data_IF_854127927926
#
_entry.id   IF_854127927926
#
_cell.length_a   1.000
_cell.length_b   1.000
_cell.length_c   1.000
_cell.angle_alpha   90.00
_cell.angle_beta   90.00
_cell.angle_gamma   90.00
#
_symmetry.space_group_name_H-M   'P 1'
#
loop_
_entity.id
_entity.type
_entity.pdbx_description
1 polymer ?
#
# COMPACT_ATOMS: atom_id res chain seq x y z
N UNK A 1 -18.17 8.57 -13.57
CA UNK A 1 -16.85 9.51 -12.54
C UNK A 1 -16.20 8.85 -12.79
N UNK A 2 -14.94 8.80 -13.81
CA UNK A 2 -13.69 7.65 -13.73
C UNK A 2 -12.18 9.44 -13.77
N UNK A 3 -12.55 9.02 -11.97
CA UNK A 3 -10.76 9.81 -11.68
C UNK A 3 -9.91 9.04 -12.09
N UNK A 4 -8.76 9.33 -12.45
CA UNK A 4 -7.60 8.82 -12.53
C UNK A 4 -6.82 8.56 -11.29
N UNK A 5 -6.81 7.12 -10.74
CA UNK A 5 -6.27 7.10 -9.90
C UNK A 5 -4.25 6.54 -9.88
N UNK A 6 -4.35 7.25 -10.49
CA UNK A 6 -2.83 7.43 -10.90
C UNK A 6 -1.78 7.97 -10.65
N UNK A 7 -0.84 7.18 -10.42
CA UNK A 7 0.47 7.98 -9.88
C UNK A 7 1.40 8.03 -8.39
N UNK A 8 0.55 8.93 -7.93
CA UNK A 8 1.40 9.51 -6.52
C UNK A 8 1.64 9.07 -5.17
N UNK A 9 1.65 7.37 -4.90
CA UNK A 9 1.65 6.91 -3.92
C UNK A 9 1.92 5.12 -3.97
N UNK A 10 2.61 4.64 -4.78
CA UNK A 10 2.57 3.11 -4.92
C UNK A 10 1.36 2.33 -4.70
N UNK A 11 1.77 1.22 -4.92
CA UNK A 11 0.83 0.22 -5.16
C UNK A 11 -0.41 0.37 -4.01
N UNK A 12 0.45 0.28 -2.44
CA UNK A 12 -0.52 0.41 -1.49
C UNK A 12 -1.56 1.65 -1.79
N UNK A 13 -1.42 2.54 -1.95
CA UNK A 13 -1.83 3.79 -1.86
C UNK A 13 -2.87 3.49 -2.55
N UNK A 14 -2.64 2.98 -4.30
CA UNK A 14 -4.16 2.54 -5.12
C UNK A 14 -4.77 1.32 -4.36
N UNK A 15 -4.43 0.68 -3.44
CA UNK A 15 -5.28 -0.54 -3.12
C UNK A 15 -6.18 0.48 -1.90
N UNK A 16 -5.71 1.22 -1.33
CA UNK A 16 -6.46 2.02 -0.16
C UNK A 16 -7.51 3.01 -0.63
N UNK A 17 -6.80 3.69 -1.57
CA UNK A 17 -7.85 4.51 -2.82
C UNK A 17 -9.16 3.97 -2.97
N UNK A 18 -8.28 2.85 -3.82
CA UNK A 18 -9.65 1.65 -4.17
C UNK A 18 -10.85 0.99 -3.39
N UNK A 19 -10.01 0.59 -1.87
CA UNK A 19 -10.88 0.35 -0.68
C UNK A 19 -11.97 1.53 -0.22
N UNK A 20 -11.64 2.85 -0.33
CA UNK A 20 -11.80 3.70 0.41
C UNK A 20 -13.69 3.77 -0.72
N UNK A 21 -13.25 3.95 -2.10
CA UNK A 21 -14.22 4.23 -2.56
C UNK A 21 -14.98 2.94 -2.54
N UNK A 22 -14.86 1.52 -2.49
CA UNK A 22 -15.83 0.33 -2.34
C UNK A 22 -16.64 0.43 -1.12
N UNK A 23 -15.71 1.13 -0.15
CA UNK A 23 -16.06 0.88 0.95
C UNK A 23 -17.05 2.53 1.28
N UNK A 24 -17.26 2.86 0.70
CA UNK A 24 -18.16 4.17 0.56
C UNK A 24 -19.71 3.37 -0.21
N UNK A 25 -19.66 3.17 -0.94
CA UNK A 25 -20.34 2.22 -1.81
C UNK A 25 -21.11 1.07 -1.00
N UNK A 26 -20.27 0.34 -0.16
CA UNK A 26 -21.13 -0.56 0.59
C UNK A 26 -21.38 0.04 2.28
N UNK A 27 -21.34 1.15 1.88
CA UNK A 27 -21.66 1.77 3.42
C UNK A 27 -21.02 2.00 4.80
N UNK A 28 -20.02 0.86 4.20
CA UNK A 28 -19.17 0.67 5.30
C UNK A 28 -18.13 1.79 6.06
N UNK A 29 -18.17 2.76 5.07
CA UNK A 29 -17.51 3.73 5.80
C UNK A 29 -18.13 4.72 6.66
N UNK A 30 -19.52 4.71 6.51
CA UNK A 30 -20.77 5.40 7.77
C UNK A 30 -20.57 4.21 9.03
N UNK A 31 -20.85 3.25 8.79
CA UNK A 31 -20.97 2.16 10.11
C UNK A 31 -19.43 2.34 11.21
N UNK A 32 -18.00 2.63 10.02
CA UNK A 32 -16.83 3.15 11.04
C UNK A 32 -17.53 4.36 11.21
N UNK A 33 -17.43 5.12 10.64
CA UNK A 33 -17.47 6.57 11.43
C UNK A 33 -18.36 6.52 12.61
N UNK A 34 -20.02 6.02 12.42
CA UNK A 34 -20.64 5.96 13.48
C UNK A 34 -20.26 5.20 14.79
N UNK A 35 -19.13 4.20 14.52
CA UNK A 35 -18.62 2.95 15.54
C UNK A 35 -17.68 4.09 16.14
N UNK A 36 -16.65 4.76 15.44
CA UNK A 36 -16.26 5.69 16.06
C UNK A 36 -16.54 7.14 17.16
N UNK A 37 -17.55 7.05 16.38
CA UNK A 37 -18.55 8.22 17.70
C UNK A 37 -19.25 7.33 18.70
N UNK A 38 -19.78 6.28 18.43
CA UNK A 38 -20.28 5.35 19.14
C UNK A 38 -19.25 4.80 20.76
N UNK A 39 -18.15 4.74 20.73
CA UNK A 39 -17.06 3.82 21.08
C UNK A 39 -16.92 5.07 22.40
N UNK A 40 -16.87 6.45 22.57
CA UNK A 40 -16.80 6.89 23.69
C UNK A 40 -17.99 6.57 24.46
N UNK A 41 -18.96 7.01 24.11
CA UNK A 41 -20.30 6.77 25.03
C UNK A 41 -20.59 5.52 25.26
N UNK A 42 -20.24 4.18 24.48
CA UNK A 42 -20.18 3.04 25.09
C UNK A 42 -19.17 3.13 26.06
N UNK A 43 -18.12 3.20 26.23
CA UNK A 43 -16.78 3.70 27.26
C UNK A 43 -17.74 4.05 28.72
N UNK A 44 -18.12 5.36 28.53
CA UNK A 44 -18.49 6.44 29.44
C UNK A 44 -20.06 5.37 29.88
N UNK A 45 -20.74 5.07 29.12
CA UNK A 45 -22.10 4.33 30.29
C UNK A 45 -21.36 2.63 30.46
N UNK A 46 -20.18 1.73 30.14
CA UNK A 46 -19.82 1.09 31.16
C UNK A 46 -19.17 1.70 32.40
N UNK A 47 -18.97 2.61 32.27
CA UNK A 47 -17.69 3.14 33.56
C UNK A 47 -19.10 3.59 34.81
N UNK A 48 -19.94 4.36 34.13
CA UNK A 48 -21.33 4.97 34.67
C UNK A 48 -21.78 3.46 35.24
N UNK A 49 -22.06 2.37 34.51
CA UNK A 49 -22.53 0.93 35.12
C UNK A 49 -21.63 0.45 36.36
N UNK A 50 -20.13 0.85 36.53
CA UNK A 50 -19.50 0.03 37.08
C UNK A 50 -19.72 0.96 38.48
N UNK A 51 -19.76 2.52 38.28
CA UNK A 51 -19.78 2.93 39.31
C UNK A 51 -20.75 2.86 40.02
N UNK A 52 -22.21 2.67 39.17
CA UNK A 52 -23.34 2.37 40.27
C UNK A 52 -23.66 1.22 41.02
N UNK A 53 -23.03 0.27 39.94
CA UNK A 53 -23.14 -1.24 40.99
C UNK A 53 -22.04 -0.87 41.86
N UNK A 54 -21.01 -0.24 41.88
CA UNK A 54 -20.27 -0.25 43.05
C UNK A 54 -20.70 1.07 44.28
N UNK A 55 -21.56 1.53 43.79
CA UNK A 55 -22.11 2.85 44.96
C UNK A 55 -23.43 1.96 45.69
N UNK A 56 -24.21 1.35 44.60
CA UNK A 56 -24.94 0.12 45.62
C UNK A 56 -24.81 -1.02 46.27
N UNK A 57 -23.70 -1.44 45.98
CA UNK A 57 -22.85 -2.53 46.99
C UNK A 57 -22.77 -1.89 48.02
N UNK A 58 -21.96 -0.51 47.91
CA UNK A 58 -21.18 0.49 49.18
C UNK A 58 -22.46 0.43 50.00
N UNK A 59 -23.63 0.94 49.27
CA UNK A 59 -24.86 1.61 50.24
C UNK A 59 -25.48 0.26 50.80
N UNK A 60 -25.57 -0.76 50.11
CA UNK A 60 -25.98 -2.33 50.68
C UNK A 60 -25.22 -2.38 52.03
N UNK A 61 -23.82 -2.12 51.89
CA UNK A 61 -23.02 -2.67 53.01
C UNK A 61 -23.67 -1.50 54.42
N UNK A 62 -23.24 -0.64 54.12
CA UNK A 62 -23.70 1.26 54.76
C UNK A 62 -25.30 1.21 55.68
N UNK A 63 -25.79 0.72 55.07
CA UNK A 63 -26.82 0.83 55.26
C UNK A 63 -27.86 -0.41 57.06
N UNK A 64 -26.48 -1.01 57.39
CA UNK A 64 -26.35 -1.85 58.80
C UNK A 64 -26.12 -0.64 59.93
N UNK A 65 -27.00 -1.14 61.20
CA UNK A 65 -26.83 0.06 62.44
C UNK A 65 -25.37 0.45 63.01
N UNK A 66 -24.80 0.00 62.43
CA UNK A 66 -22.85 -0.04 63.01
C UNK A 66 -22.79 0.81 62.25
N UNK A 67 -21.92 2.05 62.50
CA UNK A 67 -20.85 3.32 61.63
C UNK A 67 -19.76 3.40 61.76
N UNK A 68 -19.41 1.56 62.03
CA UNK A 68 -17.83 1.06 61.82
C UNK A 68 -17.46 0.80 60.64
N UNK A 69 -15.71 1.20 60.10
CA UNK A 69 -15.38 0.83 58.92
C UNK A 69 -14.50 0.29 59.55
N UNK A 70 -14.51 -0.94 58.92
CA UNK A 70 -13.30 -2.17 58.96
C UNK A 70 -12.29 -1.21 58.01
N UNK A 71 -11.00 -0.72 57.90
CA UNK A 71 -10.22 -0.38 57.41
C UNK A 71 -9.33 -1.51 56.40
N UNK A 72 -9.16 -2.54 57.13
CA UNK A 72 -8.47 -3.48 55.92
C UNK A 72 -9.55 -3.97 55.18
N UNK A 73 -10.58 -4.39 55.80
CA UNK A 73 -11.55 -4.51 54.49
C UNK A 73 -12.31 -3.47 53.64
N UNK A 74 -11.86 -2.68 53.93
CA UNK A 74 -12.32 -1.70 53.13
C UNK A 74 -11.07 -1.39 51.96
N UNK A 75 -10.21 -1.71 52.30
CA UNK A 75 -8.53 -1.32 50.93
C UNK A 75 -8.39 -2.73 50.48
N UNK A 76 -9.43 -4.04 51.25
CA UNK A 76 -9.11 -5.05 50.14
C UNK A 76 -10.24 -4.95 49.53
N UNK A 77 -11.60 -4.29 49.81
CA UNK A 77 -12.58 -4.02 48.56
C UNK A 77 -12.53 -3.22 47.50
N UNK A 78 -12.05 -2.21 48.05
CA UNK A 78 -11.49 -1.14 47.31
C UNK A 78 -10.38 -1.07 46.02
N UNK A 79 -9.28 -1.70 46.72
CA UNK A 79 -7.89 -2.46 45.73
C UNK A 79 -8.17 -4.08 45.69
N UNK A 80 -8.29 -4.65 45.89
CA UNK A 80 -7.65 -6.57 45.97
C UNK A 80 -8.38 -6.65 44.34
N UNK A 81 -9.68 -6.81 44.03
CA UNK A 81 -9.62 -7.01 42.72
C UNK A 81 -8.88 -6.21 40.90
N UNK A 82 -8.75 -5.05 42.22
CA UNK A 82 -7.74 -3.98 40.95
C UNK A 82 -6.34 -4.03 40.88
N UNK A 83 -5.45 -4.07 42.23
CA UNK A 83 -4.64 -4.85 41.85
C UNK A 83 -4.56 -6.29 41.02
N UNK A 84 -5.02 -7.28 40.88
CA UNK A 84 -5.39 -8.55 40.36
C UNK A 84 -5.46 -8.55 38.97
N UNK A 85 -6.22 -7.32 38.52
CA UNK A 85 -6.60 -6.92 37.31
C UNK A 85 -5.79 -6.10 36.47
N UNK A 86 -4.98 -5.22 37.72
CA UNK A 86 -3.67 -5.00 37.06
C UNK A 86 -2.71 -5.78 36.47
N UNK A 87 -2.20 -6.57 37.98
CA UNK A 87 -1.48 -7.87 37.37
C UNK A 87 -1.36 -8.06 36.54
N UNK A 88 -2.75 -8.88 36.07
CA UNK A 88 -3.08 -9.74 34.88
C UNK A 88 -3.34 -8.79 33.42
N UNK A 89 -3.37 -7.73 33.13
CA UNK A 89 -2.79 -7.14 32.45
C UNK A 89 -1.29 -6.72 32.17
N UNK A 90 -0.35 -6.27 33.08
CA UNK A 90 0.99 -6.51 32.85
C UNK A 90 1.14 -7.53 32.80
N UNK A 91 0.91 -8.80 32.93
CA UNK A 91 1.10 -10.47 32.29
C UNK A 91 0.78 -10.05 30.98
N UNK A 92 -0.10 -10.02 30.33
CA UNK A 92 -0.69 -9.84 29.24
C UNK A 92 -0.03 -8.96 28.34
N UNK A 93 0.99 -7.92 28.32
CA UNK A 93 1.79 -6.65 27.89
C UNK A 93 2.99 -8.42 28.05
N UNK A 94 3.52 -8.91 28.62
CA UNK A 94 5.10 -9.88 28.13
C UNK A 94 4.72 -10.95 27.93
N UNK A 95 3.18 -11.34 28.02
CA UNK A 95 2.57 -12.80 26.79
C UNK A 95 2.28 -12.33 25.65
N UNK A 96 2.82 -13.26 24.43
CA UNK A 96 2.50 -13.09 23.24
C UNK A 96 1.15 -14.10 23.43
N UNK A 97 -0.07 -13.30 22.91
CA UNK A 97 -1.38 -14.27 22.84
C UNK A 97 -2.23 -14.12 24.23
N UNK A 98 -1.76 -13.48 25.24
CA UNK A 98 -2.40 -13.01 26.81
C UNK A 98 -3.15 -11.79 26.54
N UNK A 99 -3.40 -10.93 25.32
CA UNK A 99 -3.50 -9.85 25.25
C UNK A 99 -5.12 -9.65 26.01
N UNK A 100 -5.91 -10.92 25.92
CA UNK A 100 -6.80 -10.48 26.92
C UNK A 100 -6.97 -10.66 28.23
N UNK A 101 -5.95 -10.69 28.96
CA UNK A 101 -5.80 -11.24 30.15
C UNK A 101 -6.22 -9.83 31.25
N UNK A 102 -6.87 -9.94 32.04
CA UNK A 102 -7.23 -8.71 32.96
C UNK A 102 -7.75 -7.34 32.25
N UNK A 103 -8.46 -7.48 30.86
CA UNK A 103 -8.81 -6.66 29.63
C UNK A 103 -10.55 -6.37 29.65
N UNK A 104 -11.27 -7.38 30.47
CA UNK A 104 -12.89 -7.67 30.39
C UNK A 104 -13.27 -6.64 29.62
N UNK A 105 -13.40 -5.37 30.49
CA UNK A 105 -13.91 -4.46 30.36
C UNK A 105 -13.95 -3.82 28.90
N UNK A 106 -12.79 -4.04 28.41
CA UNK A 106 -12.19 -3.31 27.08
C UNK A 106 -12.17 -4.42 25.91
N UNK A 107 -12.60 -5.67 26.20
CA UNK A 107 -13.36 -6.68 25.36
C UNK A 107 -14.98 -6.44 25.38
N UNK A 108 -15.78 -6.00 26.47
CA UNK A 108 -17.21 -5.21 26.18
C UNK A 108 -17.49 -4.21 26.07
N UNK A 109 -16.42 -3.45 25.74
CA UNK A 109 -16.24 -2.24 25.25
C UNK A 109 -15.88 -1.93 23.83
N UNK A 110 -15.31 -2.76 23.36
CA UNK A 110 -15.30 -3.46 21.61
C UNK A 110 -16.65 -4.41 20.94
N UNK A 111 -17.00 -5.34 21.77
CA UNK A 111 -17.96 -6.57 21.88
C UNK A 111 -19.54 -5.12 21.71
N UNK A 112 -19.63 -4.29 22.65
CA UNK A 112 -20.76 -3.55 22.40
C UNK A 112 -20.77 -2.29 21.51
N UNK A 113 -19.73 -2.26 21.13
CA UNK A 113 -19.36 -0.99 20.15
C UNK A 113 -19.88 -1.16 18.75
N UNK A 114 -19.30 -2.82 18.68
CA UNK A 114 -19.28 -3.36 17.53
C UNK A 114 -21.14 -4.03 17.27
N UNK A 115 -21.45 -4.67 18.19
CA UNK A 115 -22.61 -4.65 18.06
C UNK A 115 -23.75 -3.60 17.86
N UNK A 116 -23.28 -2.68 18.31
CA UNK A 116 -24.24 -0.88 18.80
C UNK A 116 -24.57 -0.33 16.96
N UNK A 117 -23.08 -0.23 16.82
CA UNK A 117 -22.45 0.82 15.50
C UNK A 117 -22.08 -0.48 14.60
N UNK A 118 -21.76 -1.26 14.06
CA UNK A 118 -21.06 -1.99 13.21
C UNK A 118 -22.10 -3.06 12.38
N UNK A 119 -23.70 -3.45 13.56
CA UNK A 119 -24.40 -4.09 12.86
C UNK A 119 -24.17 -5.55 13.30
N UNK A 120 -25.31 -6.02 13.03
CA UNK A 120 -25.25 -8.03 13.13
C UNK A 120 -25.37 -8.74 11.86
N UNK A 121 -24.32 -8.53 11.69
CA UNK A 121 -24.59 -9.28 9.84
C UNK A 121 -23.14 -9.84 9.75
N UNK A 122 -22.98 -10.18 8.70
CA UNK A 122 -21.25 -11.01 8.07
C UNK A 122 -20.46 -9.62 7.60
N UNK A 123 -20.88 -8.25 7.16
CA UNK A 123 -20.01 -7.30 7.12
C UNK A 123 -19.87 -6.97 8.16
N UNK A 124 -20.39 -6.33 9.63
CA UNK A 124 -19.71 -5.90 10.67
C UNK A 124 -19.09 -6.50 11.49
N UNK A 125 -18.75 -8.10 11.54
CA UNK A 125 -18.35 -9.34 11.81
C UNK A 125 -16.99 -8.91 11.42
N UNK A 126 -16.89 -9.47 10.15
CA UNK A 126 -15.57 -8.99 8.97
C UNK A 126 -15.08 -7.97 9.53
N UNK A 127 -15.85 -6.49 9.36
CA UNK A 127 -15.00 -4.98 9.99
C UNK A 127 -14.74 -5.73 11.40
N UNK A 128 -14.88 -5.86 12.39
CA UNK A 128 -14.75 -6.43 13.69
C UNK A 128 -13.30 -7.24 13.29
N UNK A 129 -13.11 -8.33 13.00
CA UNK A 129 -12.24 -8.91 12.63
C UNK A 129 -10.78 -8.56 11.63
N UNK A 130 -11.30 -7.89 10.99
CA UNK A 130 -10.64 -7.04 10.28
C UNK A 130 -9.82 -5.80 11.27
N UNK A 131 -10.37 -5.39 12.15
CA UNK A 131 -10.20 -4.48 12.95
C UNK A 131 -9.16 -5.20 14.00
N UNK A 132 -9.50 -6.35 14.85
CA UNK A 132 -8.69 -6.67 15.88
C UNK A 132 -7.23 -7.62 14.96
N UNK A 133 -7.46 -8.22 13.67
CA UNK A 133 -6.19 -8.38 13.50
C UNK A 133 -5.24 -7.22 12.92
N UNK A 134 -5.55 -6.33 12.78
CA UNK A 134 -4.96 -5.15 12.51
C UNK A 134 -3.71 -4.51 13.66
N UNK A 135 -4.66 -4.92 14.87
CA UNK A 135 -4.35 -4.64 16.78
C UNK A 135 -3.50 -5.40 16.92
N UNK A 136 -3.80 -6.70 16.79
CA UNK A 136 -2.33 -7.73 16.64
C UNK A 136 -1.64 -7.58 15.80
N UNK A 137 -1.54 -7.66 14.76
CA UNK A 137 -0.46 -7.49 13.83
C UNK A 137 0.78 -6.11 14.03
N UNK A 138 -0.23 -5.07 14.99
CA UNK A 138 0.65 -3.53 15.17
C UNK A 138 1.42 -4.24 16.83
N UNK A 139 0.90 -5.26 17.21
CA UNK A 139 0.77 -5.46 18.62
C UNK A 139 0.74 -4.25 19.65
N UNK A 140 -0.87 -4.11 19.34
CA UNK A 140 -1.25 -2.70 19.88
C UNK A 140 -2.48 -3.29 20.30
N UNK A 141 -3.24 -4.42 20.26
CA UNK A 141 -4.68 -4.78 21.11
C UNK A 141 -4.31 -5.04 23.09
N UNK A 142 -3.26 -5.30 23.25
CA UNK A 142 -3.27 -5.42 25.00
C UNK A 142 -3.75 -3.59 25.34
N UNK A 143 -2.77 -2.67 24.53
CA UNK A 143 -2.85 -1.45 24.66
C UNK A 143 -4.15 -0.68 24.50
N UNK A 144 -5.27 -1.54 23.59
CA UNK A 144 -6.60 -0.74 23.39
C UNK A 144 -7.43 -1.12 24.50
N UNK A 145 -7.25 -2.41 24.42
CA UNK A 145 -8.13 -3.15 25.75
C UNK A 145 -7.57 -2.89 27.00
N UNK A 146 -6.11 -2.15 27.47
CA UNK A 146 -5.87 -1.32 28.45
C UNK A 146 -6.51 -0.47 28.90
N UNK A 147 -6.49 0.41 27.33
CA UNK A 147 -6.62 2.05 27.73
C UNK A 147 -8.09 2.21 27.83
N UNK A 148 -9.35 0.81 27.34
CA UNK A 148 -10.60 1.32 27.80
C UNK A 148 -10.59 0.78 29.06
N UNK A 149 -9.85 0.21 29.52
CA UNK A 149 -10.10 -0.66 30.94
C UNK A 149 -9.86 0.15 31.98
N UNK A 150 -8.54 0.61 31.91
CA UNK A 150 -7.88 1.59 32.80
C UNK A 150 -8.97 3.13 33.20
N UNK A 151 -9.41 3.45 31.79
CA UNK A 151 -10.38 4.66 31.56
C UNK A 151 -11.67 4.47 32.51
N UNK A 152 -12.01 3.38 32.28
CA UNK A 152 -13.18 3.00 33.50
C UNK A 152 -12.78 2.99 34.96
N UNK A 153 -11.51 2.28 34.92
CA UNK A 153 -11.31 1.87 36.31
C UNK A 153 -10.71 2.87 36.81
N UNK A 154 -10.68 4.21 36.33
CA UNK A 154 -10.23 5.66 36.44
C UNK A 154 -11.16 6.30 37.22
N UNK A 155 -11.96 6.33 36.60
CA UNK A 155 -13.31 7.19 36.39
C UNK A 155 -13.94 6.22 37.81
N UNK A 156 -14.11 4.98 37.78
CA UNK A 156 -14.15 4.38 39.06
C UNK A 156 -13.99 4.70 40.62
N UNK A 157 -12.67 4.91 40.07
CA UNK A 157 -11.89 5.37 41.28
C UNK A 157 -12.06 6.83 41.64
N UNK A 158 -12.37 7.63 41.05
CA UNK A 158 -12.06 9.15 41.12
C UNK A 158 -14.08 8.76 41.64
N UNK A 159 -14.76 8.19 41.56
CA UNK A 159 -16.09 8.43 42.11
C UNK A 159 -15.80 7.64 43.28
N UNK A 160 -15.41 6.53 43.61
CA UNK A 160 -14.99 5.79 44.55
C UNK A 160 -14.47 6.78 46.11
N UNK A 161 -13.45 7.60 45.58
CA UNK A 161 -12.48 8.48 46.29
C UNK A 161 -13.75 9.71 46.49
N UNK A 162 -14.52 10.27 45.61
CA UNK A 162 -15.32 11.50 46.22
C UNK A 162 -16.70 10.79 47.16
N UNK A 163 -17.09 9.69 46.97
CA UNK A 163 -17.97 9.30 47.77
C UNK A 163 -16.96 8.66 49.12
N UNK A 164 -16.13 8.20 49.44
CA UNK A 164 -15.18 8.16 50.46
C UNK A 164 -14.80 9.81 50.90
N UNK A 165 -14.60 10.73 50.55
CA UNK A 165 -14.74 11.95 50.95
C UNK A 165 -15.86 12.48 51.55
N UNK A 166 -17.00 12.10 50.55
CA UNK A 166 -17.88 12.55 51.26
C UNK A 166 -18.58 12.03 52.30
N UNK A 167 -18.36 10.78 52.72
CA UNK A 167 -18.83 9.89 53.44
C UNK A 167 -18.18 10.08 55.15
N UNK A 168 -16.96 10.49 54.56
CA UNK A 168 -15.98 10.88 55.43
C UNK A 168 -16.30 12.46 55.79
N UNK A 169 -16.46 13.21 55.15
CA UNK A 169 -17.03 14.73 55.33
C UNK A 169 -18.39 15.08 56.31
N UNK A 170 -19.47 14.03 55.88
CA UNK A 170 -20.70 14.42 56.26
C UNK A 170 -21.17 13.11 57.28
N UNK A 171 -20.79 12.04 57.61
CA UNK A 171 -20.47 11.16 58.60
C UNK A 171 -19.71 10.64 59.36
N UNK A 172 -19.89 10.89 60.65
CA UNK A 172 -19.09 10.29 61.51
C UNK A 172 -18.91 8.72 61.49
N UNK A 173 -17.85 8.51 60.93
CA UNK A 173 -17.77 7.26 60.98
C UNK A 173 -16.73 6.59 62.10
N UNK A 174 -16.68 5.41 62.20
CA UNK A 174 -15.51 5.05 63.27
C UNK A 174 -14.44 4.46 62.84
N UNK A 175 -13.61 4.61 61.83
CA UNK A 175 -12.52 3.81 61.57
C UNK A 175 -11.89 2.92 62.28
N UNK A 176 -11.85 1.40 62.25
CA UNK A 176 -11.16 0.77 63.08
C UNK A 176 -10.57 -0.70 62.28
N UNK A 177 -9.84 -1.48 63.45
CA UNK A 177 -9.33 -2.79 62.61
C UNK A 177 -10.25 -3.87 63.41
N UNK A 178 -11.06 -4.53 62.77
CA UNK A 178 -12.00 -5.63 63.68
C UNK A 178 -11.33 -6.97 62.94
N UNK A 179 -10.12 -7.65 63.41
CA UNK A 179 -9.59 -8.94 63.04
C UNK A 179 -9.87 -10.50 64.06
N UNK A 180 -10.68 -11.28 63.96
CA UNK A 180 -10.66 -12.39 65.02
C UNK A 180 -9.47 -12.77 64.48
N UNK A 181 -8.71 -13.02 63.90
CA UNK A 181 -7.39 -13.94 63.85
C UNK A 181 -6.04 -13.15 63.73
N UNK A 182 -6.34 -12.07 63.51
CA UNK A 182 -5.09 -11.40 63.38
C UNK A 182 -4.76 -10.23 64.53
N UNK A 183 -2.91 -10.32 65.09
CA UNK A 183 -2.74 -9.52 66.31
C UNK A 183 -2.74 -8.24 66.06
N UNK A 184 -2.75 -7.32 67.00
CA UNK A 184 -2.54 -5.48 66.92
C UNK A 184 -1.39 -5.14 66.39
N UNK A 185 -0.44 -5.71 66.46
CA UNK A 185 0.78 -5.78 66.12
C UNK A 185 1.10 -5.79 64.66
N UNK A 186 0.31 -6.93 63.99
CA UNK A 186 0.49 -6.97 62.20
C UNK A 186 -0.16 -5.63 61.65
N UNK A 187 -1.10 -5.10 62.54
CA UNK A 187 -2.09 -4.10 61.53
C UNK A 187 -1.18 -2.83 61.54
N UNK A 188 -0.46 -2.85 62.46
CA UNK A 188 0.55 -1.58 62.96
C UNK A 188 0.96 -1.76 62.05
N UNK A 189 2.05 -2.65 61.75
CA UNK A 189 2.87 -3.13 60.55
C UNK A 189 2.29 -2.63 59.00
N UNK A 190 0.55 -3.20 59.02
CA UNK A 190 0.93 -2.81 57.63
C UNK A 190 0.37 -1.21 57.71
N UNK A 191 -0.05 -0.44 58.51
CA UNK A 191 -0.13 0.84 58.09
C UNK A 191 1.08 1.68 57.81
N UNK A 192 2.15 0.94 58.60
CA UNK A 192 3.37 1.73 58.34
C UNK A 192 3.82 1.67 57.10
N UNK A 193 3.88 0.02 56.80
CA UNK A 193 4.07 -0.34 55.06
C UNK A 193 3.40 0.49 53.95
N UNK A 194 2.27 0.27 53.85
CA UNK A 194 1.32 1.18 53.14
C UNK A 194 1.26 2.26 52.94
N UNK A 195 1.73 2.98 54.88
CA UNK A 195 1.95 4.67 54.62
C UNK A 195 2.74 5.22 53.81
N UNK A 196 4.06 4.06 53.19
CA UNK A 196 5.35 4.70 53.12
C UNK A 196 4.82 6.12 51.84
N UNK A 197 4.31 4.93 50.39
CA UNK A 197 4.30 5.77 49.89
C UNK A 197 3.14 6.94 49.36
N UNK A 198 2.23 6.62 50.42
CA UNK A 198 1.37 7.75 50.51
C UNK A 198 1.55 8.94 51.59
N UNK A 199 2.79 8.14 52.34
CA UNK A 199 3.31 9.32 53.10
C UNK A 199 4.39 10.82 52.60
N UNK A 200 4.99 9.37 51.15
CA UNK A 200 6.07 10.86 50.60
C UNK A 200 5.05 11.71 49.44
N UNK A 201 3.84 11.55 49.77
CA UNK A 201 2.98 12.38 48.96
C UNK A 201 2.15 13.64 49.81
N UNK A 202 2.79 13.72 50.89
CA UNK A 202 1.94 14.07 52.25
C UNK A 202 0.32 13.98 52.65
N UNK A 203 0.37 12.53 52.67
CA UNK A 203 -0.84 12.41 53.58
C UNK A 203 -0.64 11.92 55.24
N UNK A 204 -0.96 12.17 55.37
CA UNK A 204 -0.52 11.82 57.18
C UNK A 204 -0.81 10.77 57.29
N UNK A 205 -0.09 10.08 58.19
CA UNK A 205 0.22 8.41 58.32
C UNK A 205 0.26 8.26 60.13
N UNK A 206 -0.69 7.33 60.25
CA UNK A 206 -1.13 7.30 61.89
C UNK A 206 0.30 7.36 63.05
N UNK A 207 0.90 7.36 63.72
CA UNK A 207 1.79 7.32 64.45
C UNK A 207 1.63 5.91 65.32
N UNK A 208 2.47 5.15 65.24
CA UNK A 208 3.16 4.03 66.15
C UNK A 208 2.65 4.31 67.64
N UNK A 209 2.90 5.53 68.10
CA UNK A 209 2.46 5.31 69.39
C UNK A 209 0.76 5.67 69.29
N UNK A 210 0.45 6.51 68.48
CA UNK A 210 -1.00 6.59 68.59
C UNK A 210 -2.51 5.03 68.52
N UNK A 211 -1.32 4.08 67.10
CA UNK A 211 -2.09 2.78 67.21
C UNK A 211 -1.50 2.12 68.75
N UNK A 212 -0.37 1.87 69.03
CA UNK A 212 -0.21 1.61 70.64
C UNK A 212 -1.01 1.87 71.46
N UNK A 213 -1.47 2.89 71.74
CA UNK A 213 -2.30 3.51 72.86
C UNK A 213 -3.95 3.62 72.85
N UNK A 214 -4.09 2.62 71.41
CA UNK A 214 -5.61 2.40 71.17
C UNK A 214 -6.39 1.56 71.79
N UNK A 215 -6.84 1.81 72.95
CA UNK A 215 -7.87 0.68 74.15
C UNK A 215 -8.67 -0.20 72.83
N UNK A 216 -8.64 -1.33 72.32
CA UNK A 216 -8.91 -2.12 71.53
C UNK A 216 -8.54 -2.27 69.89
N UNK A 217 -9.96 -2.16 68.98
CA UNK A 217 -9.72 -1.63 67.62
C UNK A 217 -10.45 -0.18 66.86
N UNK A 218 -10.33 0.75 68.35
CA UNK A 218 -11.11 1.76 67.69
C UNK A 218 -10.16 3.12 68.12
N UNK A 219 -9.65 3.94 67.50
CA UNK A 219 -8.66 5.03 67.57
C UNK A 219 -9.61 5.85 68.23
N UNK A 220 -8.97 7.22 69.25
CA UNK A 220 -9.26 8.17 69.52
C UNK A 220 -10.01 8.94 68.57
N UNK A 221 -10.82 9.72 68.58
CA UNK A 221 -11.47 11.41 67.82
C UNK A 221 -10.48 11.62 67.08
N UNK A 222 -9.08 12.37 67.85
CA UNK A 222 -8.08 13.15 66.88
C UNK A 222 -7.49 12.16 66.36
N UNK A 223 -7.35 10.82 66.72
CA UNK A 223 -6.32 9.75 65.59
C UNK A 223 -7.44 9.16 64.18
N UNK A 224 -8.64 9.79 64.51
CA UNK A 224 -9.41 8.37 63.43
C UNK A 224 -9.37 9.50 62.28
N UNK A 225 -9.55 10.93 62.34
CA UNK A 225 -9.06 11.99 60.78
C UNK A 225 -7.83 11.66 60.26
N UNK A 226 -6.75 11.25 61.13
CA UNK A 226 -5.53 10.90 60.38
C UNK A 226 -5.47 9.34 59.94
N UNK A 227 -6.37 8.17 59.95
CA UNK A 227 -6.80 7.45 59.84
C UNK A 227 -7.47 7.24 58.41
N UNK A 228 -8.69 8.09 58.48
CA UNK A 228 -9.26 8.92 57.15
C UNK A 228 -8.37 9.28 56.32
N UNK A 229 -7.71 10.33 56.43
CA UNK A 229 -6.87 10.42 55.21
C UNK A 229 -5.61 9.61 54.77
N UNK A 230 -5.38 8.54 55.74
CA UNK A 230 -4.33 7.67 55.42
C UNK A 230 -5.03 6.76 54.22
N UNK A 231 -6.76 6.17 55.02
CA UNK A 231 -7.01 5.09 53.73
C UNK A 231 -7.28 5.79 52.47
N UNK A 232 -7.58 7.78 52.50
CA UNK A 232 -7.74 8.18 50.84
C UNK A 232 -6.19 7.66 50.69
N UNK A 233 -5.54 8.32 51.16
CA UNK A 233 -4.07 8.50 50.36
C UNK A 233 -3.71 6.82 49.89
N UNK A 234 -4.04 5.94 50.59
CA UNK A 234 -3.73 4.53 49.96
C UNK A 234 -4.82 4.17 48.94
N UNK A 235 -5.78 4.51 48.56
CA UNK A 235 -6.71 4.41 48.01
C UNK A 235 -6.52 5.14 46.40
N UNK A 236 -5.39 6.21 46.49
CA UNK A 236 -5.49 6.78 45.36
C UNK A 236 -4.07 6.81 45.17
N UNK A 237 -2.80 6.31 46.06
CA UNK A 237 -1.94 6.10 45.58
C UNK A 237 -1.53 4.62 45.04
N UNK A 238 -2.30 3.64 45.39
CA UNK A 238 -2.18 2.43 45.03
C UNK A 238 -3.24 1.53 44.41
N UNK A 239 -4.65 2.90 44.16
CA UNK A 239 -5.24 2.74 42.92
C UNK A 239 -5.30 3.10 41.84
N UNK A 240 -5.77 4.79 42.43
CA UNK A 240 -5.94 5.33 41.43
C UNK A 240 -4.72 5.76 40.47
N UNK A 241 -3.77 6.05 40.79
CA UNK A 241 -2.19 6.98 40.30
C UNK A 241 -2.01 5.22 39.00
N UNK A 242 -1.66 4.12 39.77
CA UNK A 242 -1.01 3.68 38.77
C UNK A 242 -2.25 3.22 37.51
N UNK A 243 -3.63 2.87 37.91
CA UNK A 243 -4.47 3.10 36.96
C UNK A 243 -4.42 4.79 36.15
N UNK A 244 -4.09 5.56 36.26
CA UNK A 244 -3.77 6.78 35.35
C UNK A 244 -2.60 6.98 34.46
N UNK A 245 -1.55 6.48 35.36
CA UNK A 245 -0.51 5.81 34.82
C UNK A 245 0.15 5.22 33.69
N UNK A 246 -1.07 4.10 33.61
CA UNK A 246 -1.21 2.80 33.23
C UNK A 246 -2.10 3.73 31.51
N UNK A 247 -3.27 4.10 32.13
CA UNK A 247 -4.22 4.82 30.62
C UNK A 247 -3.14 5.98 30.09
N UNK A 248 -2.66 6.65 30.51
CA UNK A 248 -1.11 7.13 29.94
C UNK A 248 -0.24 6.48 29.10
N UNK A 249 0.14 5.66 29.79
CA UNK A 249 1.48 4.76 28.62
C UNK A 249 0.26 4.24 27.55
N UNK A 250 -0.97 3.48 28.48
CA UNK A 250 -1.41 2.80 26.65
C UNK A 250 -2.02 4.04 25.72
N UNK A 251 -2.28 5.26 26.10
CA UNK A 251 -2.60 6.22 25.19
C UNK A 251 -1.09 6.85 24.56
N UNK A 252 -0.29 7.05 24.75
CA UNK A 252 1.05 6.96 24.47
C UNK A 252 1.56 6.25 23.38
N UNK A 253 1.77 4.91 23.66
CA UNK A 253 1.69 3.79 23.15
C UNK A 253 1.01 3.60 21.43
N UNK A 254 -0.05 4.28 21.81
CA UNK A 254 -1.40 4.30 20.55
C UNK A 254 -0.89 4.78 19.74
N UNK A 255 -0.68 6.15 20.50
CA UNK A 255 -0.39 7.42 19.35
C UNK A 255 1.01 7.17 18.69
N UNK A 256 2.27 6.79 19.16
CA UNK A 256 3.30 6.19 18.81
C UNK A 256 3.38 5.20 17.59
N UNK A 257 2.23 4.12 18.00
CA UNK A 257 2.40 2.87 17.06
C UNK A 257 1.08 2.76 16.29
N UNK A 258 -0.05 3.74 15.96
CA UNK A 258 -1.09 3.72 15.39
C UNK A 258 -0.59 4.00 13.99
N UNK A 259 0.44 4.52 12.90
CA UNK A 259 0.94 4.74 12.46
C UNK A 259 1.57 3.23 11.55
N UNK A 260 1.22 2.10 12.38
CA UNK A 260 1.91 0.49 12.25
C UNK A 260 0.65 -0.17 11.81
N UNK A 261 -0.72 0.61 11.97
CA UNK A 261 -2.21 -0.61 11.73
C UNK A 261 -2.10 -0.07 10.08
N UNK A 262 -1.14 -0.72 9.51
CA UNK A 262 -1.10 -1.17 7.87
C UNK A 262 -1.76 -3.21 7.55
N UNK A 263 -2.37 -3.00 6.57
CA UNK A 263 -2.13 -4.10 5.71
C UNK A 263 -0.79 -4.72 5.47
N UNK A 264 -1.03 -6.06 5.59
CA UNK A 264 0.62 -6.81 5.28
C UNK A 264 0.31 -6.75 3.64
N UNK A 265 1.00 -5.98 2.99
CA UNK A 265 1.45 -6.04 1.47
C UNK A 265 1.77 -7.33 0.86
N UNK A 266 2.60 -8.18 1.71
CA UNK A 266 2.97 -9.05 1.36
C UNK A 266 2.26 -10.14 1.20
N UNK A 267 0.94 -10.18 1.31
CA UNK A 267 -0.79 -10.76 1.68
C UNK A 267 -0.88 -11.34 0.18
N UNK A 268 -1.19 -12.60 0.07
CA UNK A 268 -1.69 -12.93 -1.47
C UNK A 268 -2.80 -12.46 -1.82
N UNK A 269 -3.43 -11.64 -1.54
CA UNK A 269 -5.07 -10.86 -2.17
C UNK A 269 -3.79 -9.72 -2.21
N UNK A 270 -2.78 -8.89 -2.10
CA UNK A 270 -2.53 -7.76 -2.03
C UNK A 270 -1.46 -7.96 -3.22
N UNK A 271 -0.69 -9.19 -3.85
CA UNK A 271 -0.09 -9.25 -4.71
C UNK A 271 -0.96 -9.82 -5.70
N UNK A 272 -1.83 -10.57 -6.11
CA UNK A 272 -3.05 -10.82 -6.64
C UNK A 272 -3.70 -9.35 -7.18
N UNK A 273 -3.81 -7.97 -6.41
CA UNK A 273 -4.56 -6.87 -7.23
C UNK A 273 -3.32 -5.77 -7.60
N UNK A 274 -1.87 -5.89 -7.19
CA UNK A 274 -1.02 -5.24 -7.45
C UNK A 274 -0.79 -5.69 -8.87
N UNK A 275 -0.76 -6.81 -9.20
CA UNK A 275 -0.35 -7.72 -10.82
C UNK A 275 -1.80 -6.94 -11.41
N UNK A 276 -2.87 -6.58 -11.16
CA UNK A 276 -4.01 -6.16 -11.87
C UNK A 276 -3.92 -4.56 -11.90
N UNK A 277 -3.15 -3.99 -11.14
CA UNK A 277 -2.81 -2.35 -11.38
C UNK A 277 -1.91 -2.25 -12.23
N UNK A 278 -1.17 -3.45 -12.31
CA UNK A 278 -0.16 -2.89 -13.49
C UNK A 278 -0.39 -3.42 -14.78
N UNK A 279 -1.38 -4.64 -14.76
CA UNK A 279 -1.61 -4.68 -16.21
C UNK A 279 -3.03 -3.46 -16.62
N UNK A 280 -3.30 -2.75 -15.63
CA UNK A 280 -4.83 -1.72 -16.24
C UNK A 280 -3.59 -0.50 -16.13
N UNK A 281 -2.18 0.11 -15.72
CA UNK A 281 -1.85 0.44 -15.57
C UNK A 281 -1.60 1.18 -17.29
N UNK A 282 -1.57 2.52 -17.57
CA UNK A 282 -1.54 2.59 -19.01
C UNK A 282 -0.04 2.46 -19.73
N UNK A 283 0.08 1.68 -20.84
CA UNK A 283 1.20 1.37 -21.31
C UNK A 283 2.07 2.83 -22.08
N UNK A 284 2.95 2.65 -20.67
CA UNK A 284 3.70 3.93 -21.26
C UNK A 284 4.60 3.32 -22.23
N UNK A 285 4.36 4.28 -23.46
CA UNK A 285 5.21 4.05 -24.41
C UNK A 285 6.71 5.33 -24.36
N UNK A 286 7.42 4.13 -23.98
CA UNK A 286 8.78 4.57 -23.51
C UNK A 286 9.91 4.68 -24.51
N UNK A 287 9.32 4.96 -26.26
CA UNK A 287 9.64 5.61 -27.57
C UNK A 287 8.85 6.06 -28.43
N UNK A 288 8.49 7.38 -28.07
CA UNK A 288 7.86 7.92 -29.39
C UNK A 288 8.63 8.12 -30.41
N UNK A 289 8.91 6.94 -31.21
CA UNK A 289 9.37 7.65 -32.68
C UNK A 289 9.23 8.61 -33.38
N UNK A 290 10.26 9.57 -33.25
CA UNK A 290 10.43 10.96 -33.80
C UNK A 290 11.47 11.48 -35.22
N UNK A 291 11.02 10.37 -35.91
CA UNK A 291 11.71 10.49 -37.19
C UNK A 291 11.36 10.92 -38.45
N UNK A 292 9.96 11.49 -38.01
CA UNK A 292 8.94 12.43 -39.08
C UNK A 292 9.75 13.06 -39.96
N UNK A 293 10.50 13.52 -39.42
CA UNK A 293 10.98 15.02 -40.44
C UNK A 293 12.39 14.93 -40.63
N UNK A 294 13.43 14.57 -40.38
CA UNK A 294 14.78 14.83 -40.71
C UNK A 294 15.37 14.12 -42.32
N UNK A 295 14.66 12.99 -42.39
CA UNK A 295 15.36 11.88 -43.48
C UNK A 295 14.78 13.12 -45.07
N UNK A 296 14.10 13.99 -44.90
CA UNK A 296 14.21 14.50 -46.81
C UNK A 296 15.09 15.83 -46.66
N UNK A 297 15.88 15.85 -45.89
CA UNK A 297 16.97 17.35 -45.34
C UNK A 297 18.38 16.09 -45.68
N UNK A 298 18.35 15.17 -44.82
CA UNK A 298 19.34 14.23 -45.20
C UNK A 298 19.43 13.63 -46.99
N UNK A 299 18.21 13.24 -47.25
CA UNK A 299 18.34 13.04 -49.20
C UNK A 299 18.71 14.16 -49.48
N UNK A 300 18.51 15.32 -49.69
CA UNK A 300 18.52 16.75 -50.15
C UNK A 300 20.28 17.07 -50.15
N UNK A 301 21.08 16.58 -48.80
CA UNK A 301 22.04 17.11 -48.33
C UNK A 301 23.61 15.42 -49.95
N UNK A 302 22.47 14.28 -50.16
CA UNK A 302 23.40 13.41 -50.46
C UNK A 302 22.72 13.17 -51.86
N UNK A 303 21.78 13.62 -52.47
CA UNK A 303 21.36 13.16 -53.51
C UNK A 303 21.89 13.78 -55.05
N UNK A 304 23.72 14.32 -54.62
CA UNK A 304 24.30 14.44 -55.68
C UNK A 304 26.18 13.57 -56.10
N UNK A 305 25.52 12.62 -54.97
CA UNK A 305 27.07 11.70 -54.73
C UNK A 305 26.68 10.18 -54.97
N UNK A 306 26.54 9.96 -55.91
CA UNK A 306 25.75 8.20 -55.83
C UNK A 306 26.61 7.86 -57.30
N UNK A 307 27.15 6.81 -56.89
CA UNK A 307 27.72 6.30 -58.39
C UNK A 307 26.77 5.54 -59.36
N UNK A 308 27.18 5.55 -60.28
CA UNK A 308 26.46 4.40 -61.96
C UNK A 308 25.83 3.22 -61.49
N UNK A 309 26.01 2.65 -59.93
CA UNK A 309 25.85 1.46 -59.82
C UNK A 309 24.41 0.68 -58.98
N UNK A 310 24.15 -0.20 -59.42
CA UNK A 310 22.97 -1.03 -58.30
C UNK A 310 23.19 -1.65 -57.36
N UNK A 311 22.04 -1.31 -56.33
CA UNK A 311 22.43 -2.73 -55.13
C UNK A 311 20.72 -3.29 -54.81
N UNK A 312 21.13 -4.96 -54.84
CA UNK A 312 19.97 -5.50 -54.91
C UNK A 312 19.71 -6.26 -53.88
N UNK A 313 18.83 -5.80 -52.80
CA UNK A 313 18.58 -5.81 -51.32
C UNK A 313 17.51 -6.93 -50.97
N UNK A 314 17.68 -7.94 -50.45
CA UNK A 314 16.13 -9.02 -50.07
C UNK A 314 16.25 -8.92 -48.93
N UNK A 315 14.94 -7.91 -48.15
CA UNK A 315 14.44 -7.70 -47.18
C UNK A 315 13.39 -8.71 -46.64
N UNK A 316 13.70 -9.67 -45.64
CA UNK A 316 12.53 -10.17 -44.79
C UNK A 316 12.03 -11.48 -45.84
N UNK A 317 12.59 -12.23 -47.22
CA UNK A 317 12.08 -12.58 -48.14
C UNK A 317 12.16 -14.05 -47.53
N UNK A 318 10.96 -14.93 -47.65
CA UNK A 318 10.36 -16.03 -47.29
C UNK A 318 12.01 -17.11 -47.99
N UNK A 319 12.19 -18.15 -47.22
CA UNK A 319 13.50 -19.22 -47.77
C UNK A 319 13.46 -19.99 -49.05
N UNK A 320 11.80 -20.22 -49.52
CA UNK A 320 11.38 -20.59 -50.39
C UNK A 320 11.51 -19.57 -51.54
N UNK A 321 11.73 -18.52 -51.89
CA UNK A 321 12.13 -17.65 -52.72
C UNK A 321 13.72 -17.76 -53.03
N UNK A 322 13.21 -18.10 -54.35
CA UNK A 322 15.13 -17.88 -55.35
C UNK A 322 15.94 -16.80 -54.95
N UNK A 323 16.99 -16.49 -54.56
CA UNK A 323 17.89 -15.94 -53.74
C UNK A 323 18.75 -15.48 -54.32
N UNK A 324 19.98 -15.00 -55.36
CA UNK A 324 18.98 -13.65 -55.44
C UNK A 324 18.45 -13.51 -57.01
N UNK A 325 17.70 -12.51 -57.35
CA UNK A 325 16.78 -12.52 -58.75
C UNK A 325 17.28 -12.91 -59.87
N UNK A 326 17.12 -13.64 -60.99
CA UNK A 326 18.90 -14.35 -61.76
C UNK A 326 17.91 -13.56 -63.32
N UNK A 327 18.12 -13.26 -64.80
CA UNK A 327 19.74 -12.35 -64.66
C UNK A 327 19.64 -11.33 -63.63
N UNK A 328 20.73 -11.21 -63.04
CA UNK A 328 21.42 -9.76 -62.31
C UNK A 328 21.81 -8.72 -63.24
N UNK A 329 21.49 -7.65 -63.30
CA UNK A 329 22.07 -6.34 -64.14
C UNK A 329 23.45 -6.31 -63.86
N UNK A 330 24.16 -6.12 -65.10
CA UNK A 330 26.00 -5.87 -64.76
C UNK A 330 26.30 -4.75 -63.60
N UNK A 331 25.78 -3.81 -63.54
CA UNK A 331 25.81 -2.52 -62.94
C UNK A 331 25.67 -3.03 -60.83
N UNK A 332 25.40 -4.30 -60.98
CA UNK A 332 24.87 -4.76 -59.91
C UNK A 332 26.41 -4.78 -58.87
N UNK A 333 26.69 -3.60 -58.08
CA UNK A 333 27.93 -3.54 -57.51
C UNK A 333 27.27 -4.12 -55.59
N UNK A 334 26.10 -4.62 -55.08
CA UNK A 334 25.88 -5.03 -54.09
C UNK A 334 24.70 -5.81 -54.20
N UNK A 335 24.64 -7.36 -53.59
CA UNK A 335 23.47 -7.97 -53.98
C UNK A 335 23.73 -8.75 -52.61
N UNK A 336 22.55 -8.44 -51.60
CA UNK A 336 22.59 -9.14 -49.92
C UNK A 336 21.03 -9.75 -49.75
N UNK A 337 20.90 -10.27 -48.74
CA UNK A 337 19.33 -10.71 -48.41
C UNK A 337 19.93 -10.52 -46.70
N UNK A 338 18.80 -9.66 -46.03
CA UNK A 338 18.70 -10.01 -44.60
C UNK A 338 17.57 -10.17 -44.20
N UNK A 339 17.46 -10.34 -42.73
CA UNK A 339 16.18 -10.74 -42.33
C UNK A 339 15.52 -9.76 -41.08
N UNK A 340 15.91 -8.44 -41.24
CA UNK A 340 15.49 -7.30 -40.45
C UNK A 340 16.49 -7.38 -38.71
N UNK A 341 17.54 -8.10 -38.92
CA UNK A 341 18.14 -7.69 -37.49
C UNK A 341 18.86 -6.32 -37.42
N UNK A 342 18.79 -6.01 -36.43
CA UNK A 342 19.32 -4.57 -36.30
C UNK A 342 20.90 -4.58 -36.51
N UNK A 343 21.34 -5.77 -36.47
CA UNK A 343 23.46 -5.88 -36.80
C UNK A 343 23.33 -5.84 -38.48
N UNK A 344 22.62 -6.36 -38.88
CA UNK A 344 22.11 -7.02 -40.51
C UNK A 344 22.33 -5.71 -41.09
N UNK A 345 21.47 -4.88 -40.40
CA UNK A 345 20.82 -3.64 -41.11
C UNK A 345 21.35 -2.24 -41.17
N UNK A 346 22.80 -2.31 -39.79
CA UNK A 346 23.23 -1.65 -39.39
C UNK A 346 24.69 -1.45 -40.22
N UNK A 347 24.69 -3.31 -40.93
CA UNK A 347 26.11 -3.65 -41.94
C UNK A 347 25.56 -3.13 -43.40
N UNK A 348 23.85 -3.45 -43.62
CA UNK A 348 23.44 -2.84 -44.54
C UNK A 348 23.95 -1.27 -44.95
N UNK A 349 23.43 -0.43 -44.35
CA UNK A 349 23.21 1.06 -44.12
C UNK A 349 24.64 1.58 -44.20
N UNK A 350 25.82 0.50 -43.68
CA UNK A 350 27.41 1.15 -43.77
C UNK A 350 28.04 0.53 -44.80
N UNK A 351 27.30 -0.52 -45.48
CA UNK A 351 27.46 -0.56 -47.17
C UNK A 351 27.00 0.29 -48.46
N UNK A 352 26.03 0.47 -48.21
CA UNK A 352 25.49 1.65 -48.65
C UNK A 352 25.83 2.64 -48.71
N UNK A 353 26.19 3.51 -47.43
CA UNK A 353 27.43 4.49 -47.26
C UNK A 353 28.75 4.55 -48.09
N UNK A 354 29.10 3.33 -48.51
CA UNK A 354 30.53 3.57 -49.03
C UNK A 354 30.28 3.20 -51.07
N UNK A 355 29.21 2.09 -51.15
CA UNK A 355 29.04 1.71 -52.78
C UNK A 355 27.92 3.16 -53.53
N UNK A 356 27.28 3.64 -52.29
CA UNK A 356 26.02 4.80 -52.56
C UNK A 356 25.66 5.01 -54.46
N UNK A 357 24.82 3.61 -54.44
CA UNK A 357 24.00 3.72 -55.57
C UNK A 357 23.22 4.41 -56.21
N UNK A 358 23.36 4.69 -57.65
CA UNK A 358 22.50 5.37 -58.68
C UNK A 358 20.82 5.10 -58.28
N UNK A 359 20.65 3.51 -58.29
CA UNK A 359 19.79 2.82 -57.63
C UNK A 359 20.11 1.65 -57.05
N UNK A 360 18.89 1.54 -55.72
CA UNK A 360 18.79 0.87 -54.60
C UNK A 360 17.21 -0.08 -55.12
N UNK A 361 17.09 -1.33 -55.26
CA UNK A 361 16.09 -2.13 -55.43
C UNK A 361 16.04 -3.22 -54.18
N UNK A 362 14.90 -2.57 -53.57
CA UNK A 362 14.71 -3.31 -52.39
C UNK A 362 13.44 -4.45 -53.04
N UNK A 363 13.85 -5.73 -52.32
CA UNK A 363 13.42 -7.13 -52.84
C UNK A 363 12.58 -7.03 -51.47
N UNK A 364 10.89 -6.91 -51.34
CA UNK A 364 10.17 -7.73 -50.39
C UNK A 364 8.91 -9.24 -51.26
N UNK A 365 8.63 -9.59 -49.66
CA UNK A 365 7.84 -10.67 -50.45
C UNK A 365 6.00 -10.06 -50.14
N UNK A 366 5.52 -10.11 -51.44
CA UNK A 366 4.29 -9.68 -52.35
C UNK A 366 3.32 -9.61 -50.93
N UNK A 367 3.33 -10.65 -50.75
CA UNK A 367 1.95 -11.08 -49.66
C UNK A 367 2.12 -10.55 -48.32
N UNK A 368 3.73 -10.37 -47.78
CA UNK A 368 3.67 -9.83 -46.33
C UNK A 368 3.09 -8.41 -46.84
N UNK A 369 2.55 -8.16 -45.14
CA UNK A 369 2.00 -6.51 -45.10
C UNK A 369 3.42 -5.80 -45.11
N UNK A 370 3.11 -4.25 -45.19
CA UNK A 370 4.70 -3.58 -45.21
C UNK A 370 4.26 -2.98 -43.44
N UNK A 371 5.12 -3.18 -42.55
CA UNK A 371 5.61 -2.90 -41.36
C UNK A 371 6.14 -1.96 -41.10
N UNK A 372 6.41 -1.62 -39.23
CA UNK A 372 7.10 -0.63 -38.88
C UNK A 372 8.88 -0.89 -39.55
N UNK A 373 9.37 -2.27 -39.75
CA UNK A 373 10.64 -2.30 -39.67
C UNK A 373 11.03 -2.04 -41.08
N UNK A 374 10.13 -2.28 -41.96
CA UNK A 374 9.91 -1.91 -43.84
C UNK A 374 10.15 -0.28 -43.57
N UNK A 375 9.31 0.63 -42.94
CA UNK A 375 9.50 1.51 -43.18
C UNK A 375 10.42 2.39 -42.56
N UNK A 376 11.02 2.05 -41.25
CA UNK A 376 12.46 2.60 -41.36
C UNK A 376 13.37 2.07 -41.84
N UNK A 377 13.47 1.22 -42.43
CA UNK A 377 14.71 0.76 -43.21
C UNK A 377 14.77 1.65 -44.54
N UNK A 378 13.48 1.64 -45.12
CA UNK A 378 13.30 2.43 -46.45
C UNK A 378 13.25 4.03 -46.15
N UNK A 379 13.14 4.48 -45.31
CA UNK A 379 13.81 5.97 -44.80
C UNK A 379 14.94 6.01 -44.32
N UNK A 380 15.29 5.48 -44.06
CA UNK A 380 17.17 5.09 -43.60
C UNK A 380 18.22 4.87 -44.53
N UNK A 381 17.64 4.13 -45.88
CA UNK A 381 17.98 4.01 -47.55
C UNK A 381 17.96 5.22 -48.04
N UNK A 382 16.90 5.96 -48.22
CA UNK A 382 16.35 7.01 -49.28
C UNK A 382 17.75 8.24 -49.17
N UNK A 383 18.23 7.99 -47.99
CA UNK A 383 19.10 9.54 -48.35
C UNK A 383 20.50 8.82 -49.02
N UNK A 384 20.54 7.67 -49.30
CA UNK A 384 21.92 6.56 -49.44
C UNK A 384 21.96 6.04 -50.65
N UNK A 385 21.18 6.47 -51.64
CA UNK A 385 20.76 5.81 -52.90
C UNK A 385 20.09 7.19 -53.81
N UNK A 386 20.17 7.16 -55.43
CA UNK A 386 19.60 8.23 -56.07
C UNK A 386 18.22 7.93 -56.31
N UNK A 387 17.93 6.44 -56.68
CA UNK A 387 16.81 6.07 -56.80
C UNK A 387 16.14 4.98 -55.95
N UNK A 388 15.13 5.23 -55.09
CA UNK A 388 14.78 3.97 -54.43
C UNK A 388 13.97 2.72 -55.23
N UNK A 389 13.96 1.69 -55.81
CA UNK A 389 12.55 1.07 -56.70
C UNK A 389 12.46 -0.12 -55.36
N UNK A 390 11.11 -0.78 -54.87
CA UNK A 390 10.75 -1.89 -54.50
C UNK A 390 10.27 -2.99 -55.68
N UNK A 391 10.68 -3.98 -55.14
CA UNK A 391 10.27 -5.08 -56.19
C UNK A 391 9.37 -6.04 -55.55
N UNK A 392 8.38 -6.13 -55.65
CA UNK A 392 7.44 -7.09 -55.32
C UNK A 392 7.70 -8.95 -55.15
N UNK A 393 8.44 -9.55 -54.90
CA UNK A 393 8.46 -10.76 -55.11
C UNK A 393 7.10 -11.04 -54.71
N UNK A 394 6.59 -12.66 -55.23
CA UNK A 394 5.92 -13.72 -54.96
C UNK A 394 6.16 -14.73 -55.84
N UNK A 395 5.60 -15.93 -54.85
CA UNK A 395 6.37 -16.96 -55.20
C UNK A 395 5.24 -17.42 -56.51
N UNK A 396 5.85 -18.45 -56.90
CA UNK A 396 5.55 -19.13 -58.61
C UNK A 396 4.05 -19.26 -58.34
N UNK A 397 3.96 -20.32 -57.18
CA UNK A 397 2.45 -20.96 -56.30
C UNK A 397 1.40 -19.94 -55.80
N UNK A 398 1.83 -19.09 -55.71
CA UNK A 398 0.98 -18.07 -54.88
C UNK A 398 -0.26 -17.75 -56.00
N UNK A 399 -0.60 -18.22 -56.88
CA UNK A 399 -2.43 -18.42 -57.27
C UNK A 399 -3.18 -18.58 -56.63
N UNK A 400 -3.99 -17.59 -55.79
CA UNK A 400 -4.95 -18.13 -54.45
C UNK A 400 -6.04 -18.72 -55.27
N UNK A 401 -6.12 -19.81 -54.81
CA UNK A 401 -7.48 -20.26 -55.17
C UNK A 401 -8.76 -19.90 -54.77
N UNK A 402 -9.41 -18.80 -56.39
CA UNK A 402 -10.84 -18.53 -56.25
C UNK A 402 -10.84 -17.16 -56.58
N UNK A 403 -9.89 -16.31 -57.04
CA UNK A 403 -10.03 -15.14 -57.65
C UNK A 403 -9.85 -14.73 -59.09
N UNK A 404 -10.04 -14.23 -60.31
CA UNK A 404 -9.81 -14.18 -61.69
C UNK A 404 -8.23 -14.11 -61.73
N UNK A 405 -7.84 -14.11 -62.50
CA UNK A 405 -6.18 -14.02 -62.97
C UNK A 405 -6.16 -12.53 -62.90
N UNK A 406 -5.58 -11.79 -62.22
CA UNK A 406 -5.25 -10.92 -62.36
C UNK A 406 -3.51 -10.58 -62.66
N UNK A 407 -3.49 -9.73 -63.44
CA UNK A 407 -1.96 -9.37 -64.21
C UNK A 407 -0.85 -8.70 -62.99
N UNK A 408 -1.29 -9.02 -61.26
CA UNK A 408 -0.97 -8.17 -60.31
C UNK A 408 -0.80 -9.33 -59.57
N UNK A 409 0.28 -9.00 -58.73
CA UNK A 409 0.85 -9.90 -57.53
C UNK A 409 -0.18 -9.60 -56.36
N UNK A 410 -0.78 -10.75 -55.48
CA UNK A 410 -1.42 -10.73 -54.27
C UNK A 410 -0.80 -9.34 -53.35
N UNK A 411 -1.62 -8.56 -53.47
CA UNK A 411 -0.83 -7.66 -52.23
C UNK A 411 -0.34 -6.09 -52.65
N UNK A 412 0.26 -6.29 -54.21
CA UNK A 412 0.79 -5.05 -54.34
C UNK A 412 0.02 -3.77 -54.95
N UNK A 413 -1.50 -3.71 -54.62
CA UNK A 413 -2.04 -2.55 -54.37
C UNK A 413 -2.33 -2.00 -52.72
N UNK A 414 -2.04 -2.66 -52.00
CA UNK A 414 -1.36 -2.96 -50.35
C UNK A 414 -0.14 -1.92 -49.97
N UNK A 415 1.13 -2.74 -51.07
CA UNK A 415 2.24 -2.03 -50.73
C UNK A 415 2.07 -0.34 -51.65
N UNK A 416 1.51 -0.60 -52.59
CA UNK A 416 1.07 1.10 -53.17
C UNK A 416 0.62 2.19 -52.40
N UNK A 417 -0.38 1.73 -51.88
CA UNK A 417 -1.36 2.28 -50.75
C UNK A 417 -0.46 2.40 -49.67
N UNK A 418 0.34 1.92 -49.46
CA UNK A 418 0.61 2.33 -48.05
C UNK A 418 2.19 2.94 -48.28
N UNK A 419 2.74 3.22 -49.67
CA UNK A 419 4.01 4.21 -49.25
C UNK A 419 2.95 5.59 -50.13
N UNK A 420 2.30 5.32 -50.68
CA UNK A 420 1.25 6.59 -50.78
C UNK A 420 0.89 7.53 -49.51
N UNK A 421 0.88 6.84 -48.14
CA UNK A 421 -0.26 7.14 -47.13
C UNK A 421 0.99 7.20 -46.42
N UNK A 422 2.36 6.71 -46.45
CA UNK A 422 3.65 7.40 -45.51
C UNK A 422 4.22 8.61 -45.97
N UNK A 423 3.52 8.85 -47.09
CA UNK A 423 5.02 9.89 -47.44
C UNK A 423 5.47 9.24 -48.78
N UNK A 424 6.09 8.08 -48.97
CA UNK A 424 7.11 7.54 -49.64
C UNK A 424 6.93 7.27 -51.26
N UNK A 425 5.84 8.26 -51.33
CA UNK A 425 5.35 8.48 -52.57
C UNK A 425 5.71 7.93 -54.13
N UNK A 426 7.48 8.67 -53.57
CA UNK A 426 8.91 8.82 -54.54
C UNK A 426 9.23 7.43 -54.49
N UNK A 427 9.39 5.99 -53.59
CA UNK A 427 9.63 4.82 -54.08
C UNK A 427 8.56 4.08 -54.88
N UNK A 428 9.20 3.89 -56.18
CA UNK A 428 8.45 2.80 -57.31
C UNK A 428 8.43 1.77 -56.40
N UNK A 429 7.08 1.01 -56.48
CA UNK A 429 7.01 -0.55 -56.65
C UNK A 429 6.29 -1.41 -58.01
N UNK A 430 6.92 -2.50 -58.04
CA UNK A 430 7.30 -3.19 -59.24
C UNK A 430 6.45 -4.81 -59.06
N UNK A 431 6.10 -5.35 -59.17
CA UNK A 431 5.73 -6.55 -59.40
C UNK A 431 6.55 -7.67 -59.90
N UNK A 432 6.85 -7.50 -61.39
CA UNK A 432 7.94 -7.64 -62.23
C UNK A 432 9.35 -7.25 -62.22
N UNK A 433 10.41 -8.78 -62.32
CA UNK A 433 11.60 -8.52 -62.07
C UNK A 433 12.31 -7.81 -63.36
N UNK A 434 11.79 -7.83 -64.33
CA UNK A 434 12.06 -7.37 -65.77
C UNK A 434 11.56 -5.42 -65.70
N UNK A 435 10.29 -5.55 -64.79
CA UNK A 435 10.27 -3.89 -65.13
C UNK A 435 11.35 -3.48 -63.97
N UNK A 436 11.44 -3.70 -62.35
CA UNK A 436 12.02 -3.31 -61.71
C UNK A 436 13.29 -3.17 -62.04
N UNK A 437 14.07 -3.91 -63.54
CA UNK A 437 15.75 -4.10 -63.27
C UNK A 437 15.54 -2.70 -64.98
N UNK A 438 14.28 -2.54 -65.57
CA UNK A 438 14.14 -1.85 -67.10
C UNK A 438 15.16 -0.49 -66.88
N UNK A 439 16.03 -0.16 -67.94
CA UNK A 439 17.11 0.61 -67.93
C UNK A 439 18.24 0.48 -67.42
N UNK A 440 18.15 -0.38 -66.29
CA UNK A 440 19.39 -0.51 -64.87
C UNK A 440 20.90 -0.81 -66.58
N UNK A 441 20.75 -1.20 -67.47
CA UNK A 441 21.85 -1.50 -68.61
C UNK A 441 22.72 -0.49 -68.58
N UNK A 442 22.07 0.66 -69.16
CA UNK A 442 22.49 1.88 -69.11
C UNK A 442 23.74 2.44 -67.72
N UNK A 443 23.45 1.90 -66.93
CA UNK A 443 24.51 2.42 -65.44
C UNK A 443 25.79 1.46 -65.96
N UNK A 444 25.34 0.46 -66.30
CA UNK A 444 26.80 -0.24 -66.38
C UNK A 444 27.87 0.52 -67.69
N UNK A 445 27.29 1.11 -69.13
CA UNK A 445 27.85 1.75 -69.72
C UNK A 445 28.38 3.35 -69.52
N UNK A 446 27.82 3.84 -68.26
CA UNK A 446 27.96 5.05 -67.81
C UNK A 446 29.37 5.48 -67.42
N UNK A 447 30.08 5.70 -67.59
CA UNK A 447 31.49 6.29 -67.73
C UNK A 447 31.35 6.89 -66.23
N UNK A 448 32.09 6.84 -64.98
CA UNK A 448 32.65 7.80 -63.93
C UNK A 448 32.86 8.59 -64.46
N UNK A 449 31.64 10.00 -63.85
CA UNK A 449 31.77 11.55 -64.20
C UNK A 449 32.99 11.96 -63.49
N UNK A 450 34.11 12.67 -64.44
CA UNK A 450 35.21 12.74 -63.46
C UNK A 450 34.71 14.15 -62.39
N UNK A 451 35.23 13.67 -61.13
CA UNK A 451 35.05 14.62 -59.81
C UNK A 451 35.70 15.97 -60.09
N UNK A 452 34.40 16.87 -59.54
CA UNK A 452 34.83 18.26 -59.82
C UNK A 452 35.60 18.55 -58.26
N UNK A 453 36.84 18.80 -58.86
CA UNK A 453 37.57 19.07 -57.64
C UNK A 453 37.71 20.82 -57.43
N UNK A 454 36.92 20.55 -56.87
CA UNK A 454 37.40 22.18 -55.77
C UNK A 454 38.19 21.84 -54.54
N UNK A 455 38.53 23.05 -55.12
CA UNK A 455 40.13 22.88 -53.57
C UNK A 455 39.24 23.32 -52.32
N UNK A 456 40.11 22.05 -51.74
CA UNK A 456 39.70 22.02 -50.26
C UNK A 456 40.46 21.30 -49.67
#
# INVERSE_FOLDING_TARGET
MRTGLGAEGGPMAQAAARAAVLGERLGLQARLRHAAAAAPWVLLGLAAAVVLAGLALAGAVIDGQDRRINVMAALVALLGVHALTFLLWLLALLWPGAASLGALVGRLWIGLTARLALGRGAEGAALLQAGMRLLERARLLPWVLGLASHTVWVLSFVAAVAALLFALAFRQYTLGWETTILPHEVFAGWIDALGVLPGWLGFPVPGAADLRAAPGSTLPAAANGVLAWWLVGCVVVYGLLPRVVAALACLLVWRWRRGRLQPDASAPYYRKLFARFDALAPALVVDPDSHGADWHMARASLAGQTQPTLAVIGFELPPELPWPPQPLPRAASLVRRIDGSAAERQELLHALMHVRPRVLLLACHAASSPDRGTERLLRETLPLCGECRVWLAALPDAAVAGEPPSDEAPGAARWRQWLSATGLAEVHAFTDWARATAGLEALADASPSPGRQEAA
#
